data_IF_238889213506
#
_entry.id   IF_238889213506
#
_cell.length_a   1.000
_cell.length_b   1.000
_cell.length_c   1.000
_cell.angle_alpha   90.00
_cell.angle_beta   90.00
_cell.angle_gamma   90.00
#
_symmetry.space_group_name_H-M   'P 1'
#
loop_
_entity.id
_entity.type
_entity.pdbx_description
1 polymer ?
#
# COMPACT_ATOMS: atom_id res chain seq x y z
N UNK A 1 -39.71 58.86 27.55
CA UNK A 1 -40.37 58.21 26.92
C UNK A 1 -39.52 57.71 26.25
N UNK A 2 -40.07 55.97 25.75
CA UNK A 2 -39.92 54.63 25.05
C UNK A 2 -39.91 55.23 23.26
N UNK A 3 -39.29 54.22 22.83
CA UNK A 3 -39.41 52.93 22.82
C UNK A 3 -38.37 52.28 21.80
N UNK A 4 -37.50 51.46 21.57
CA UNK A 4 -37.66 49.83 21.93
C UNK A 4 -38.83 48.82 21.18
N UNK A 5 -38.29 47.61 20.70
CA UNK A 5 -38.75 46.34 20.04
C UNK A 5 -38.22 46.38 18.03
N UNK A 6 -37.61 45.65 17.88
CA UNK A 6 -37.79 44.50 18.44
C UNK A 6 -38.67 43.40 17.60
N UNK A 7 -37.79 42.42 17.16
CA UNK A 7 -38.85 41.07 16.32
C UNK A 7 -38.20 39.64 16.51
N UNK A 8 -38.60 38.79 17.53
CA UNK A 8 -38.04 37.57 17.23
C UNK A 8 -38.54 36.86 16.36
N UNK A 9 -38.33 35.96 15.81
CA UNK A 9 -39.06 34.79 15.08
C UNK A 9 -38.52 33.30 15.55
N UNK A 10 -39.46 32.57 16.12
CA UNK A 10 -39.39 31.30 16.17
C UNK A 10 -38.99 30.27 15.35
N UNK A 11 -38.87 29.09 15.10
CA UNK A 11 -38.47 28.05 14.39
C UNK A 11 -40.14 27.60 13.95
N UNK A 12 -40.40 27.22 12.98
CA UNK A 12 -42.17 26.41 12.73
C UNK A 12 -42.15 24.85 12.38
N UNK A 13 -42.46 24.57 13.03
CA UNK A 13 -42.44 22.71 12.90
C UNK A 13 -42.97 22.59 11.87
N UNK A 14 -42.58 22.06 10.68
CA UNK A 14 -43.49 20.85 10.08
C UNK A 14 -43.25 19.52 10.49
N UNK A 15 -44.41 18.75 11.48
CA UNK A 15 -44.62 17.46 11.30
C UNK A 15 -45.60 17.03 10.26
N UNK A 16 -45.06 16.50 9.45
CA UNK A 16 -45.62 15.06 8.54
C UNK A 16 -46.16 14.49 9.75
N UNK A 17 -47.73 13.95 9.61
CA UNK A 17 -48.32 13.00 9.87
C UNK A 17 -48.32 11.57 8.78
N UNK A 18 -47.62 10.62 9.81
CA UNK A 18 -48.34 8.77 9.19
C UNK A 18 -49.97 9.05 9.83
N UNK A 19 -50.79 8.75 8.76
CA UNK A 19 -51.90 8.29 8.41
C UNK A 19 -52.15 6.70 8.38
N UNK A 20 -52.36 6.33 9.16
CA UNK A 20 -53.04 4.68 9.45
C UNK A 20 -54.30 3.96 8.39
N UNK A 21 -54.67 3.46 7.30
CA UNK A 21 -55.56 3.05 6.92
C UNK A 21 -55.52 1.87 7.35
N UNK A 22 -56.82 1.09 7.35
CA UNK A 22 -57.53 -0.25 8.13
C UNK A 22 -58.36 -0.74 7.02
N UNK A 23 -58.39 -2.60 7.03
CA UNK A 23 -59.41 -3.16 7.06
C UNK A 23 -59.72 -3.10 5.24
N UNK A 24 -60.54 -4.25 4.55
CA UNK A 24 -61.33 -5.23 5.38
C UNK A 24 -60.66 -6.64 5.34
N UNK A 25 -61.43 -7.23 5.44
CA UNK A 25 -60.96 -9.10 5.40
C UNK A 25 -62.16 -9.78 4.76
N UNK A 26 -61.46 -11.06 4.23
CA UNK A 26 -61.95 -12.18 3.26
C UNK A 26 -61.60 -13.30 3.90
N UNK A 27 -62.38 -14.61 4.05
CA UNK A 27 -62.20 -15.62 4.35
C UNK A 27 -61.79 -16.65 3.58
N UNK A 28 -60.85 -17.53 3.91
CA UNK A 28 -60.84 -19.17 3.69
C UNK A 28 -60.58 -20.24 4.51
N UNK A 29 -60.93 -21.16 4.72
CA UNK A 29 -60.67 -22.35 5.23
C UNK A 29 -60.17 -23.49 4.83
N UNK A 30 -58.91 -24.78 4.81
CA UNK A 30 -58.85 -25.96 4.63
C UNK A 30 -57.70 -26.31 5.53
N UNK A 31 -58.08 -28.07 6.21
CA UNK A 31 -57.55 -28.64 7.08
C UNK A 31 -56.26 -29.69 6.73
N UNK A 32 -55.53 -29.47 7.80
CA UNK A 32 -54.91 -30.79 7.72
C UNK A 32 -55.24 -32.12 7.82
N UNK A 33 -55.03 -33.61 7.84
CA UNK A 33 -53.69 -34.15 8.09
C UNK A 33 -52.96 -34.81 6.96
N UNK A 34 -51.70 -35.62 7.44
CA UNK A 34 -50.50 -35.54 8.09
C UNK A 34 -49.86 -37.30 8.49
N UNK A 35 -48.21 -37.09 8.75
CA UNK A 35 -47.97 -38.05 8.98
C UNK A 35 -47.47 -39.29 8.01
N UNK A 36 -46.46 -40.28 7.95
CA UNK A 36 -45.69 -40.96 8.55
C UNK A 36 -44.18 -41.16 7.89
N UNK A 37 -43.19 -41.71 8.71
CA UNK A 37 -42.07 -41.48 7.75
C UNK A 37 -41.52 -43.02 7.94
N UNK A 38 -40.53 -43.70 6.80
CA UNK A 38 -39.82 -44.74 6.91
C UNK A 38 -38.49 -44.69 6.51
N UNK A 39 -37.37 -45.94 6.75
CA UNK A 39 -36.64 -46.02 7.37
C UNK A 39 -35.01 -47.13 6.44
N UNK A 40 -33.94 -46.71 6.85
CA UNK A 40 -32.82 -47.37 6.58
C UNK A 40 -32.78 -48.82 5.77
N UNK A 41 -31.94 -49.52 5.23
CA UNK A 41 -30.48 -50.12 5.40
C UNK A 41 -29.38 -49.09 5.19
N UNK A 42 -28.37 -48.74 6.11
CA UNK A 42 -27.19 -49.84 6.75
C UNK A 42 -26.07 -50.62 5.77
N UNK A 43 -24.28 -49.87 6.35
CA UNK A 43 -23.61 -50.59 5.57
C UNK A 43 -22.55 -50.02 7.01
N UNK A 44 -21.85 -50.69 6.95
CA UNK A 44 -20.93 -50.67 8.47
C UNK A 44 -19.47 -51.06 8.32
N UNK A 45 -18.72 -50.11 8.74
CA UNK A 45 -16.89 -50.09 8.95
C UNK A 45 -16.88 -49.50 9.92
N UNK A 46 -15.77 -50.48 10.71
CA UNK A 46 -15.24 -50.38 12.16
C UNK A 46 -14.54 -49.51 12.32
N UNK A 47 -14.25 -49.09 13.76
CA UNK A 47 -13.59 -48.12 14.52
C UNK A 47 -13.33 -48.98 16.19
N UNK A 48 -12.59 -49.00 16.43
CA UNK A 48 -11.88 -49.58 18.10
C UNK A 48 -11.41 -48.52 18.69
N UNK A 49 -11.98 -48.70 19.90
CA UNK A 49 -10.82 -48.09 20.41
C UNK A 49 -9.95 -48.09 21.61
N UNK A 50 -9.06 -46.90 21.74
CA UNK A 50 -8.07 -46.82 23.10
C UNK A 50 -8.74 -45.95 23.87
N UNK A 51 -8.16 -46.02 25.18
CA UNK A 51 -8.19 -45.38 25.95
C UNK A 51 -7.09 -43.92 26.25
N UNK A 52 -8.16 -43.39 27.16
CA UNK A 52 -7.01 -41.40 27.71
C UNK A 52 -6.33 -41.97 28.37
N UNK A 53 -5.06 -41.02 28.44
CA UNK A 53 -3.96 -40.96 29.32
C UNK A 53 -4.32 -39.80 30.56
N UNK A 54 -3.95 -40.26 31.68
CA UNK A 54 -3.95 -39.38 33.12
C UNK A 54 -2.44 -38.42 32.73
N UNK A 55 -3.21 -37.13 33.83
CA UNK A 55 -2.46 -36.24 34.56
C UNK A 55 -1.90 -36.63 35.39
N UNK A 56 -0.99 -36.49 36.39
CA UNK A 56 -0.14 -36.29 37.42
C UNK A 56 -0.89 -34.94 38.32
N UNK A 57 -1.10 -35.34 39.66
CA UNK A 57 -1.50 -33.68 40.52
C UNK A 57 -0.52 -33.61 41.43
N UNK A 58 0.12 -32.97 42.24
CA UNK A 58 0.90 -32.58 42.95
C UNK A 58 1.76 -31.50 43.27
N UNK A 59 2.34 -30.23 44.01
CA UNK A 59 1.92 -29.89 44.83
C UNK A 59 2.34 -28.71 45.28
N UNK A 60 1.70 -27.66 46.33
CA UNK A 60 1.75 -26.49 47.33
C UNK A 60 3.24 -26.03 47.21
N UNK A 61 3.63 -25.08 47.03
CA UNK A 61 4.21 -24.22 48.14
C UNK A 61 3.98 -22.75 48.08
N UNK A 62 3.33 -21.84 49.15
CA UNK A 62 3.08 -20.95 49.11
C UNK A 62 4.04 -20.30 50.03
N UNK A 63 4.73 -18.98 49.98
CA UNK A 63 5.46 -18.17 50.86
C UNK A 63 4.83 -16.74 50.38
N UNK A 64 4.66 -16.14 52.01
CA UNK A 64 4.02 -14.90 51.96
C UNK A 64 4.80 -13.73 52.11
N UNK A 65 4.63 -12.44 51.75
CA UNK A 65 4.90 -11.24 52.46
C UNK A 65 6.06 -10.18 52.10
N UNK A 66 6.54 -9.69 51.40
CA UNK A 66 6.95 -8.28 51.95
C UNK A 66 6.75 -6.94 50.93
N UNK A 67 6.20 -5.91 51.26
CA UNK A 67 6.23 -4.77 51.25
C UNK A 67 6.48 -3.52 52.21
N UNK A 68 7.71 -2.84 51.29
CA UNK A 68 8.33 -1.78 52.13
C UNK A 68 7.65 -0.29 50.99
N UNK A 69 7.35 0.09 51.36
CA UNK A 69 7.52 1.54 51.81
C UNK A 69 8.57 2.74 51.24
N UNK A 70 8.28 3.80 50.09
CA UNK A 70 8.88 5.30 49.86
C UNK A 70 9.55 5.59 51.09
N UNK A 71 10.96 6.28 50.43
CA UNK A 71 11.37 7.01 51.47
C UNK A 71 12.13 8.19 50.04
N UNK A 72 12.26 9.52 50.66
CA UNK A 72 12.57 11.10 49.62
C UNK A 72 13.79 11.45 50.24
N UNK A 73 14.04 12.34 48.73
CA UNK A 73 15.27 13.67 49.06
C UNK A 73 16.73 12.84 49.06
N UNK A 74 17.84 13.52 48.65
CA UNK A 74 19.29 13.37 48.56
C UNK A 74 20.15 13.89 47.42
N UNK A 75 19.74 15.29 47.50
CA UNK A 75 20.40 16.39 46.18
C UNK A 75 22.01 16.19 46.86
N UNK A 76 22.23 15.87 45.62
CA UNK A 76 24.43 16.45 45.51
C UNK A 76 25.03 16.23 44.74
N UNK A 77 24.97 17.47 43.71
CA UNK A 77 25.96 17.90 42.57
C UNK A 77 27.39 17.83 42.83
N UNK A 78 28.69 16.94 42.29
CA UNK A 78 30.01 17.47 42.90
C UNK A 78 30.09 18.55 41.79
N UNK A 79 31.36 19.72 41.89
CA UNK A 79 31.67 21.03 41.30
C UNK A 79 32.62 20.82 39.57
N UNK A 80 32.52 21.72 39.27
CA UNK A 80 33.30 21.34 37.68
C UNK A 80 34.89 21.91 38.06
N UNK A 81 36.23 21.47 37.84
CA UNK A 81 37.00 21.65 37.62
C UNK A 81 37.69 23.35 37.32
N UNK A 82 38.36 24.08 38.02
CA UNK A 82 38.22 25.54 37.20
C UNK A 82 39.02 25.56 35.81
N UNK A 83 39.41 26.96 34.52
CA UNK A 83 40.36 27.20 34.07
C UNK A 83 41.69 27.10 34.81
N UNK A 84 42.66 26.82 33.85
CA UNK A 84 44.21 27.42 33.76
C UNK A 84 44.51 27.88 32.44
N UNK A 85 45.36 28.81 32.36
CA UNK A 85 45.43 29.76 31.00
C UNK A 85 46.74 29.24 30.92
N UNK A 86 47.14 28.93 29.35
CA UNK A 86 48.22 29.22 28.29
C UNK A 86 48.22 30.15 27.48
N UNK A 87 49.63 30.32 27.06
CA UNK A 87 48.81 31.50 25.91
C UNK A 87 48.97 31.57 24.75
N UNK A 88 48.27 32.09 23.92
CA UNK A 88 49.20 32.71 22.10
C UNK A 88 49.85 32.16 21.32
N UNK A 89 49.14 31.41 20.54
CA UNK A 89 50.00 31.99 19.16
C UNK A 89 48.53 31.56 17.81
N UNK A 90 48.46 33.11 17.41
CA UNK A 90 47.97 33.32 15.70
C UNK A 90 48.65 33.28 15.38
N UNK A 91 48.28 32.81 13.81
CA UNK A 91 48.63 33.37 12.74
C UNK A 91 47.76 33.04 11.57
N UNK A 92 47.41 34.13 10.94
CA UNK A 92 46.33 34.67 10.29
C UNK A 92 46.91 34.62 8.43
N UNK A 93 46.17 34.29 7.89
CA UNK A 93 46.47 34.22 6.26
C UNK A 93 46.42 36.09 5.67
N UNK A 94 46.91 36.14 4.53
CA UNK A 94 47.10 37.25 3.99
C UNK A 94 46.07 37.91 3.15
N UNK A 95 45.31 38.86 2.94
CA UNK A 95 44.66 39.46 1.86
C UNK A 95 44.53 38.75 0.59
N UNK A 96 43.67 39.05 -0.57
CA UNK A 96 43.74 38.71 -1.59
C UNK A 96 44.31 40.19 -2.58
N UNK A 97 45.12 40.44 -3.69
CA UNK A 97 45.63 41.32 -4.41
C UNK A 97 44.69 40.80 -5.63
N UNK A 98 44.20 42.34 -6.92
CA UNK A 98 44.17 42.96 -7.40
C UNK A 98 45.12 42.96 -8.61
N UNK A 99 45.32 41.97 -10.06
CA UNK A 99 45.96 43.21 -10.99
C UNK A 99 45.58 42.36 -12.05
N UNK A 100 45.29 42.94 -13.13
CA UNK A 100 44.49 42.51 -14.64
C UNK A 100 45.79 41.76 -16.06
N UNK A 101 44.70 40.69 -16.40
CA UNK A 101 44.60 40.14 -18.22
C UNK A 101 46.66 40.12 -18.85
N UNK A 102 46.81 39.40 -18.98
CA UNK A 102 47.57 38.57 -20.40
C UNK A 102 47.40 37.71 -20.96
N UNK A 103 47.29 37.61 -22.19
CA UNK A 103 46.68 36.77 -22.92
C UNK A 103 47.76 36.08 -23.58
N UNK A 104 47.52 34.23 -23.15
CA UNK A 104 48.48 32.88 -23.52
C UNK A 104 48.01 32.01 -24.04
N UNK A 105 47.90 31.82 -25.43
CA UNK A 105 47.22 30.33 -25.29
C UNK A 105 48.08 29.28 -25.92
N UNK A 106 47.67 28.51 -24.52
CA UNK A 106 48.12 26.83 -24.13
C UNK A 106 47.51 26.16 -25.10
N UNK A 107 47.95 25.23 -26.28
CA UNK A 107 46.99 23.89 -26.72
C UNK A 107 47.54 22.70 -25.76
N UNK A 108 45.80 22.29 -25.46
CA UNK A 108 46.25 20.75 -24.38
C UNK A 108 46.07 19.85 -25.94
N UNK A 109 46.44 18.49 -26.17
CA UNK A 109 45.98 17.69 -26.92
C UNK A 109 45.02 16.18 -26.24
N UNK A 110 43.82 16.25 -27.05
CA UNK A 110 42.82 15.85 -26.15
C UNK A 110 43.05 14.15 -26.92
N UNK A 111 43.90 13.55 -26.03
CA UNK A 111 44.27 11.94 -26.56
C UNK A 111 43.38 11.31 -25.46
N UNK A 112 42.50 11.30 -24.49
CA UNK A 112 41.74 10.77 -23.79
C UNK A 112 40.15 10.22 -24.68
N UNK A 113 40.06 11.55 -24.77
CA UNK A 113 38.53 10.90 -25.22
C UNK A 113 37.88 10.66 -26.33
N UNK A 114 38.97 10.20 -27.20
CA UNK A 114 39.44 9.37 -28.42
C UNK A 114 39.02 7.37 -28.49
N UNK A 115 39.00 7.38 -27.41
CA UNK A 115 38.86 6.09 -26.64
C UNK A 115 37.07 5.48 -26.18
N UNK A 116 36.46 6.25 -25.89
CA UNK A 116 35.37 5.65 -25.18
C UNK A 116 34.39 5.57 -26.28
N UNK A 117 34.73 6.50 -27.40
CA UNK A 117 34.00 6.61 -28.82
C UNK A 117 34.38 5.95 -29.72
N UNK A 118 35.19 4.39 -29.24
CA UNK A 118 35.54 3.11 -29.96
C UNK A 118 34.77 2.13 -29.57
N UNK A 119 34.27 1.59 -28.40
CA UNK A 119 33.37 0.65 -28.02
C UNK A 119 31.99 1.04 -28.24
N UNK A 120 31.31 1.70 -28.80
CA UNK A 120 29.91 1.54 -29.11
C UNK A 120 30.05 1.48 -30.91
N UNK A 121 30.37 0.78 -31.38
CA UNK A 121 30.54 1.05 -33.32
C UNK A 121 30.99 -0.01 -33.77
N UNK A 122 30.75 -1.51 -32.91
CA UNK A 122 31.24 -2.53 -33.52
C UNK A 122 30.61 -3.85 -32.62
N UNK A 123 29.00 -3.89 -33.12
CA UNK A 123 28.78 -5.01 -33.22
C UNK A 123 26.82 -4.81 -34.57
N UNK A 124 27.50 -5.12 -35.61
CA UNK A 124 26.60 -4.91 -36.65
C UNK A 124 27.08 -5.53 -38.13
N UNK A 125 27.06 -6.87 -38.28
CA UNK A 125 27.39 -7.31 -39.69
C UNK A 125 27.42 -9.03 -38.59
N UNK A 126 26.79 -9.86 -38.71
CA UNK A 126 26.52 -11.00 -39.70
C UNK A 126 24.99 -10.85 -39.89
N UNK A 127 24.73 -11.49 -40.88
CA UNK A 127 23.18 -11.73 -41.56
C UNK A 127 22.87 -13.32 -41.49
N UNK A 128 21.82 -13.89 -41.04
CA UNK A 128 21.46 -15.70 -41.26
C UNK A 128 19.92 -15.72 -41.50
N UNK A 129 19.34 -15.93 -42.63
CA UNK A 129 18.11 -15.34 -42.76
C UNK A 129 16.94 -16.35 -42.91
N UNK A 130 17.28 -17.27 -41.86
CA UNK A 130 16.40 -18.08 -41.32
C UNK A 130 16.12 -18.45 -39.54
N UNK A 131 15.41 -17.37 -38.96
CA UNK A 131 15.05 -17.51 -37.85
C UNK A 131 13.88 -16.37 -37.42
N UNK A 132 12.59 -16.28 -37.45
CA UNK A 132 11.45 -15.81 -37.36
C UNK A 132 11.58 -16.06 -35.84
N UNK A 133 12.26 -15.52 -34.90
CA UNK A 133 11.72 -15.04 -33.81
C UNK A 133 10.36 -14.33 -34.12
N UNK A 134 9.46 -14.58 -33.43
CA UNK A 134 8.34 -13.14 -33.39
C UNK A 134 8.35 -12.54 -32.04
N UNK A 135 9.22 -11.34 -32.53
CA UNK A 135 9.50 -10.76 -31.18
C UNK A 135 8.80 -9.91 -30.57
N UNK A 136 7.27 -10.60 -30.75
CA UNK A 136 6.22 -9.84 -29.48
C UNK A 136 6.13 -9.39 -28.25
N UNK A 137 7.07 -8.55 -28.19
CA UNK A 137 6.42 -7.76 -26.93
C UNK A 137 4.90 -7.76 -26.91
N UNK A 138 4.53 -8.25 -25.95
CA UNK A 138 3.13 -8.03 -25.89
C UNK A 138 2.49 -6.85 -25.11
N UNK A 139 2.13 -5.76 -26.37
CA UNK A 139 1.63 -4.97 -25.53
C UNK A 139 0.49 -5.00 -24.28
N UNK A 140 0.88 -4.28 -23.26
CA UNK A 140 -0.18 -4.56 -22.51
C UNK A 140 -1.79 -4.25 -22.33
N UNK A 141 -2.70 -5.40 -21.86
CA UNK A 141 -4.09 -5.55 -22.84
C UNK A 141 -4.49 -4.76 -21.68
N UNK A 142 -4.28 -3.44 -20.74
CA UNK A 142 -4.23 -2.25 -19.92
C UNK A 142 -3.62 -1.56 -20.30
N UNK A 143 -4.14 -0.06 -20.41
CA UNK A 143 -4.07 1.07 -20.40
C UNK A 143 -4.87 2.33 -19.88
N UNK A 144 -4.23 3.63 -19.52
CA UNK A 144 -4.68 4.37 -18.88
C UNK A 144 -5.49 5.55 -19.36
N UNK A 145 -6.62 5.88 -18.67
CA UNK A 145 -7.26 6.94 -19.06
C UNK A 145 -7.55 8.12 -17.87
N UNK A 146 -6.54 9.10 -18.25
CA UNK A 146 -6.30 10.33 -17.28
C UNK A 146 -7.03 11.48 -17.46
N UNK A 147 -7.51 12.22 -16.40
CA UNK A 147 -8.58 12.96 -16.06
C UNK A 147 -7.84 14.04 -15.49
N UNK A 148 -8.19 15.48 -15.91
CA UNK A 148 -7.42 16.52 -15.20
C UNK A 148 -5.76 16.36 -14.96
N UNK A 149 -5.42 17.45 -14.67
CA UNK A 149 -4.01 17.85 -14.85
C UNK A 149 -3.38 17.01 -13.23
N UNK A 150 -2.34 15.93 -13.68
CA UNK A 150 -1.83 15.82 -12.22
C UNK A 150 -1.12 16.67 -11.19
N UNK A 151 -1.01 16.58 -10.02
CA UNK A 151 -0.94 17.08 -8.88
C UNK A 151 -2.48 18.28 -8.84
N UNK A 152 -3.46 18.06 -8.94
CA UNK A 152 -4.77 18.68 -9.15
C UNK A 152 -5.95 17.75 -7.94
N UNK A 153 -6.84 18.19 -7.53
CA UNK A 153 -8.05 17.51 -6.71
C UNK A 153 -8.73 16.84 -7.41
N UNK A 154 -8.65 16.98 -9.21
CA UNK A 154 -9.58 16.68 -10.17
C UNK A 154 -8.90 15.66 -10.94
N UNK A 155 -7.46 15.11 -10.49
CA UNK A 155 -7.19 14.47 -11.09
C UNK A 155 -7.32 12.91 -10.91
N UNK A 156 -7.83 12.17 -12.47
CA UNK A 156 -7.97 10.77 -11.81
C UNK A 156 -7.57 9.81 -12.77
N UNK A 157 -7.01 8.70 -12.57
CA UNK A 157 -6.20 7.60 -13.71
C UNK A 157 -7.37 6.49 -13.15
N UNK A 158 -7.81 6.40 -14.50
CA UNK A 158 -9.04 5.36 -14.64
C UNK A 158 -7.70 3.98 -15.51
N UNK A 159 -7.71 3.34 -15.24
CA UNK A 159 -7.54 1.42 -15.94
C UNK A 159 -8.60 1.40 -16.95
N UNK A 160 -8.12 0.69 -18.05
CA UNK A 160 -8.68 0.57 -19.75
C UNK A 160 -8.03 -0.94 -19.76
N UNK A 161 -9.36 -1.60 -20.28
CA UNK A 161 -8.79 -2.97 -20.83
C UNK A 161 -9.62 -2.95 -22.25
N UNK A 162 -9.04 -2.89 -23.02
CA UNK A 162 -9.62 -2.95 -24.91
C UNK A 162 -10.23 -1.33 -25.03
N UNK A 163 -10.14 -0.29 -24.44
CA UNK A 163 -10.18 0.73 -24.37
C UNK A 163 -11.64 1.05 -23.66
N UNK A 164 -11.89 0.19 -22.70
CA UNK A 164 -13.24 0.04 -21.93
C UNK A 164 -12.45 0.47 -20.26
N UNK A 165 -13.44 1.59 -19.54
CA UNK A 165 -12.59 1.47 -18.17
C UNK A 165 -13.12 0.64 -17.25
N UNK A 166 -12.05 0.14 -16.26
CA UNK A 166 -12.53 -1.08 -16.09
C UNK A 166 -12.36 -0.73 -14.33
N UNK A 167 -12.60 -1.14 -13.18
CA UNK A 167 -11.96 -1.25 -11.79
C UNK A 167 -10.66 -1.77 -11.79
N UNK A 168 -9.94 -1.18 -11.01
CA UNK A 168 -8.81 -1.63 -10.46
C UNK A 168 -8.47 -2.42 -9.36
N UNK A 169 -9.73 -2.37 -8.39
CA UNK A 169 -9.74 -3.00 -7.61
C UNK A 169 -10.38 -4.31 -7.74
N UNK A 170 -11.61 -4.73 -8.32
CA UNK A 170 -12.38 -5.20 -8.91
C UNK A 170 -12.10 -6.65 -10.19
N UNK A 171 -11.97 -5.50 -11.30
CA UNK A 171 -12.15 -6.12 -12.38
C UNK A 171 -10.91 -6.71 -13.44
N UNK A 172 -9.77 -6.02 -12.66
CA UNK A 172 -8.59 -6.96 -13.23
C UNK A 172 -8.15 -8.35 -12.32
N UNK A 173 -8.03 -8.88 -12.99
CA UNK A 173 -8.07 -10.86 -12.44
C UNK A 173 -6.92 -10.90 -11.33
N UNK A 174 -6.61 -10.70 -9.63
CA UNK A 174 -5.57 -11.00 -9.05
C UNK A 174 -4.36 -11.82 -9.55
N UNK A 175 -4.65 -13.18 -10.53
CA UNK A 175 -3.55 -13.96 -11.02
C UNK A 175 -3.43 -13.86 -12.68
N UNK A 176 -2.25 -13.36 -13.08
CA UNK A 176 -1.92 -13.26 -14.28
C UNK A 176 -2.08 -14.58 -15.13
N UNK A 177 -1.55 -15.92 -14.87
CA UNK A 177 -1.49 -17.34 -15.09
C UNK A 177 -2.56 -17.96 -14.69
N UNK A 178 -3.04 -19.32 -15.46
CA UNK A 178 -3.43 -20.19 -14.75
C UNK A 178 -2.89 -21.32 -14.03
N UNK A 179 -1.65 -21.48 -13.08
CA UNK A 179 -1.25 -21.62 -12.45
C UNK A 179 -0.83 -21.10 -10.70
N UNK A 180 -1.86 -19.76 -10.95
CA UNK A 180 -1.56 -18.89 -9.80
C UNK A 180 0.28 -18.14 -9.46
N UNK A 181 1.07 -18.31 -9.94
CA UNK A 181 2.56 -18.11 -9.91
C UNK A 181 2.96 -16.79 -10.13
N UNK A 182 1.99 -15.95 -11.08
CA UNK A 182 2.12 -14.95 -11.69
C UNK A 182 1.07 -13.94 -11.05
N UNK A 183 0.99 -12.88 -10.84
CA UNK A 183 0.02 -12.09 -9.91
C UNK A 183 0.16 -10.45 -10.79
N UNK A 184 -0.67 -9.84 -11.09
CA UNK A 184 -1.02 -8.39 -11.79
C UNK A 184 -1.15 -7.56 -10.20
N UNK A 185 0.13 -6.76 -10.75
CA UNK A 185 0.12 -5.70 -9.66
C UNK A 185 -0.75 -4.52 -10.42
N UNK A 186 -1.52 -3.57 -9.55
CA UNK A 186 -1.66 -2.21 -10.27
C UNK A 186 -0.69 -1.24 -9.28
N UNK A 187 -0.22 -0.61 -10.24
CA UNK A 187 1.24 0.46 -9.54
C UNK A 187 -0.13 1.78 -9.67
N UNK A 188 0.19 2.33 -8.60
CA UNK A 188 -0.46 3.46 -7.73
C UNK A 188 0.57 4.68 -7.85
N UNK A 189 1.67 4.27 -6.97
CA UNK A 189 2.76 5.65 -6.62
C UNK A 189 4.10 5.29 -7.32
N UNK A 190 5.05 5.89 -8.91
CA UNK A 190 5.76 5.34 -8.79
C UNK A 190 6.86 5.79 -8.13
N UNK A 191 8.05 5.09 -8.17
CA UNK A 191 9.49 5.18 -7.13
C UNK A 191 9.91 6.68 -7.33
N UNK A 192 10.32 6.59 -6.33
CA UNK A 192 11.27 7.93 -5.51
C UNK A 192 9.99 9.54 -6.29
N UNK A 193 8.85 9.10 -6.27
CA UNK A 193 7.91 10.03 -6.15
C UNK A 193 7.15 10.93 -5.03
N UNK A 194 6.15 11.76 -5.26
CA UNK A 194 5.68 12.16 -3.40
C UNK A 194 4.63 11.77 -3.58
N UNK A 195 3.78 11.83 -4.30
CA UNK A 195 2.24 12.26 -4.23
C UNK A 195 1.46 10.66 -3.70
N UNK A 196 1.11 11.02 -2.78
CA UNK A 196 -0.25 9.82 -2.68
C UNK A 196 -1.20 9.38 -3.05
N UNK A 197 -0.90 8.63 -4.29
CA UNK A 197 -2.10 8.21 -4.88
C UNK A 197 -2.49 6.87 -4.23
N UNK A 198 -3.79 6.63 -4.86
CA UNK A 198 -4.48 5.51 -3.91
C UNK A 198 -5.80 5.24 -5.16
N UNK A 199 -6.06 3.92 -5.20
CA UNK A 199 -7.01 3.02 -5.91
C UNK A 199 -8.28 3.72 -4.80
N UNK A 200 -9.20 4.41 -5.55
CA UNK A 200 -10.31 5.46 -4.79
C UNK A 200 -11.41 4.15 -4.46
N UNK A 201 -11.59 3.64 -3.22
CA UNK A 201 -12.46 2.72 -2.22
C UNK A 201 -13.76 3.08 -2.87
N UNK A 202 -13.84 4.55 -2.23
CA UNK A 202 -15.66 5.21 -2.93
C UNK A 202 -15.76 5.75 -4.19
N UNK A 203 -15.22 5.36 -5.01
CA UNK A 203 -15.14 6.02 -6.85
C UNK A 203 -15.91 4.92 -7.12
N UNK A 204 -16.79 5.19 -8.48
CA UNK A 204 -17.52 4.49 -9.63
C UNK A 204 -16.10 4.10 -10.50
N UNK A 205 -15.96 2.70 -10.69
CA UNK A 205 -14.40 1.96 -11.06
C UNK A 205 -13.08 2.32 -10.41
N UNK A 206 -13.47 2.88 -9.14
CA UNK A 206 -12.03 2.68 -8.45
C UNK A 206 -11.17 3.57 -9.11
N UNK A 207 -11.19 4.61 -9.68
CA UNK A 207 -10.07 5.08 -10.23
C UNK A 207 -8.82 5.93 -9.33
N UNK A 208 -7.96 5.32 -9.84
CA UNK A 208 -6.46 6.30 -8.69
C UNK A 208 -6.43 7.55 -9.10
N UNK A 209 -6.73 8.12 -7.26
CA UNK A 209 -6.53 9.23 -7.22
C UNK A 209 -5.62 10.11 -6.42
N UNK A 210 -5.42 11.27 -5.77
CA UNK A 210 -4.48 11.48 -4.68
C UNK A 210 -5.38 12.23 -3.42
N UNK A 211 -4.88 11.24 -2.43
CA UNK A 211 -5.30 11.17 -1.01
C UNK A 211 -5.62 12.71 -0.45
N UNK A 212 -6.60 13.12 0.20
CA UNK A 212 -6.97 14.87 0.55
C UNK A 212 -6.34 14.91 1.93
N UNK A 213 -5.42 15.38 2.34
CA UNK A 213 -4.78 15.35 3.91
C UNK A 213 -5.96 16.72 4.47
N UNK A 214 -6.75 17.09 5.06
CA UNK A 214 -7.06 18.44 5.44
C UNK A 214 -7.48 19.41 4.27
N UNK A 215 -7.67 18.84 3.38
CA UNK A 215 -8.76 19.48 2.18
C UNK A 215 -7.16 20.07 1.09
N UNK A 216 -6.19 19.17 1.34
CA UNK A 216 -5.07 19.29 0.35
C UNK A 216 -4.31 18.17 0.09
N UNK A 217 -3.75 18.11 -1.12
CA UNK A 217 -3.18 16.68 -1.88
C UNK A 217 -2.33 16.16 -0.89
N UNK A 218 -2.17 15.11 -0.38
CA UNK A 218 -1.31 14.48 0.23
C UNK A 218 0.32 14.36 -0.33
N UNK A 219 0.90 14.22 0.23
CA UNK A 219 2.29 13.90 0.01
C UNK A 219 3.19 13.31 0.93
N UNK A 220 3.97 12.25 0.64
CA UNK A 220 4.56 11.57 1.37
C UNK A 220 5.87 12.72 1.48
N UNK A 221 6.39 12.24 2.78
CA UNK A 221 8.08 13.70 2.59
C UNK A 221 9.16 12.91 2.72
N UNK A 222 9.73 13.55 1.94
CA UNK A 222 11.65 12.71 2.03
C UNK A 222 12.27 12.50 3.68
N UNK A 223 12.45 11.70 3.59
CA UNK A 223 12.82 11.16 5.38
C UNK A 223 14.38 10.64 4.70
N UNK A 224 15.10 11.65 5.05
CA UNK A 224 16.62 11.21 4.69
C UNK A 224 17.00 9.49 5.21
N UNK A 225 17.64 8.71 4.28
CA UNK A 225 18.30 8.74 3.37
C UNK A 225 17.15 8.96 2.30
N UNK A 226 15.89 8.45 2.13
CA UNK A 226 15.00 7.92 1.11
C UNK A 226 13.92 9.60 0.76
N UNK A 227 14.54 9.11 -0.75
CA UNK A 227 13.60 10.55 -1.67
C UNK A 227 11.81 9.71 -2.12
N UNK A 228 10.85 10.19 -1.55
CA UNK A 228 9.98 9.94 -1.88
C UNK A 228 9.70 8.08 -1.61
N UNK A 229 8.77 7.55 -2.37
CA UNK A 229 8.72 5.95 -2.36
C UNK A 229 9.59 5.29 -2.94
N UNK A 230 10.11 4.39 -1.85
CA UNK A 230 11.26 3.91 -2.28
C UNK A 230 11.43 2.86 -3.17
N UNK A 231 10.06 2.42 -3.53
CA UNK A 231 9.64 1.11 -4.90
C UNK A 231 8.73 1.43 -5.66
N UNK A 232 8.45 0.60 -6.92
CA UNK A 232 6.79 1.24 -7.20
C UNK A 232 5.89 0.87 -6.62
N UNK A 233 4.98 1.27 -5.71
CA UNK A 233 4.05 1.23 -5.11
C UNK A 233 3.06 0.95 -5.80
N UNK A 234 1.71 0.00 -4.92
CA UNK A 234 0.33 0.06 -5.59
C UNK A 234 -0.11 -1.26 -4.66
N UNK A 235 -0.82 -1.84 -5.42
CA UNK A 235 -1.98 -2.92 -4.86
C UNK A 235 -2.00 -4.36 -5.59
N UNK A 236 -2.03 -5.30 -4.99
CA UNK A 236 -3.06 -6.62 -5.31
C UNK A 236 -4.65 -5.92 -5.68
N UNK A 237 -5.14 -6.22 -7.12
CA UNK A 237 -6.70 -6.42 -7.15
C UNK A 237 -7.05 -7.67 -6.89
N UNK A 238 -8.47 -7.22 -6.94
CA UNK A 238 -9.24 -8.53 -5.96
C UNK A 238 -8.46 -9.36 -4.35
N UNK A 239 -8.05 -8.01 -4.07
CA UNK A 239 -7.55 -8.59 -2.40
C UNK A 239 -8.27 -7.49 -1.47
N UNK A 240 -8.58 -7.98 -0.47
CA UNK A 240 -8.93 -6.84 0.68
C UNK A 240 -8.62 -6.88 2.01
N UNK A 241 -8.04 -6.20 2.75
CA UNK A 241 -7.55 -6.47 4.53
C UNK A 241 -8.72 -5.78 5.03
N UNK A 242 -9.60 -7.33 5.48
CA UNK A 242 -10.95 -7.19 5.92
C UNK A 242 -11.07 -6.70 7.37
N UNK A 243 -11.50 -5.06 7.38
CA UNK A 243 -11.90 -4.02 8.78
C UNK A 243 -12.68 -5.08 9.74
N UNK A 244 -12.99 -6.17 9.28
CA UNK A 244 -14.18 -6.75 10.55
C UNK A 244 -13.04 -7.73 10.99
N UNK A 245 -12.27 -8.84 10.39
CA UNK A 245 -11.64 -9.62 10.60
C UNK A 245 -10.29 -8.82 12.05
N UNK A 246 -9.77 -9.83 12.92
CA UNK A 246 -9.14 -9.31 13.70
C UNK A 246 -7.51 -10.33 13.72
N UNK A 247 -6.28 -10.02 12.81
CA UNK A 247 -5.11 -10.89 12.24
C UNK A 247 -4.54 -11.54 13.09
N UNK A 248 -4.17 -12.75 13.36
CA UNK A 248 -3.59 -13.35 14.79
C UNK A 248 -2.24 -13.10 15.07
N UNK A 249 -1.56 -12.19 13.76
CA UNK A 249 0.08 -11.79 13.93
C UNK A 249 -0.17 -10.28 14.77
N UNK A 250 -0.83 -9.45 14.32
CA UNK A 250 -0.55 -8.25 14.45
C UNK A 250 -1.54 -8.27 15.83
N UNK A 251 -2.36 -8.54 15.63
CA UNK A 251 -3.88 -8.55 16.52
C UNK A 251 -5.01 -7.21 16.81
N UNK A 252 -4.65 -6.83 15.14
CA UNK A 252 -5.11 -5.54 14.89
C UNK A 252 -6.48 -5.95 13.62
N UNK A 253 -7.22 -5.26 13.32
CA UNK A 253 -8.25 -5.33 12.29
C UNK A 253 -7.00 -4.99 10.96
N UNK A 254 -8.09 -5.41 9.77
CA UNK A 254 -7.62 -5.05 8.41
C UNK A 254 -7.54 -3.40 8.06
N UNK A 255 -6.87 -2.55 7.34
CA UNK A 255 -6.98 -1.23 6.85
C UNK A 255 -8.58 -0.60 6.41
N UNK A 256 -8.76 -1.94 5.52
CA UNK A 256 -9.91 -1.87 4.78
C UNK A 256 -9.50 -1.99 3.33
N UNK A 257 -8.21 -1.68 3.21
CA UNK A 257 -7.67 -1.04 1.71
C UNK A 257 -7.28 -2.66 0.61
N UNK A 258 -7.24 -2.50 -0.43
CA UNK A 258 -6.12 -3.89 -0.96
C UNK A 258 -4.77 -3.86 -0.35
N UNK A 259 -5.03 -5.42 -0.61
CA UNK A 259 -3.52 -5.88 -0.11
C UNK A 259 -1.92 -5.18 -1.14
N UNK A 260 -1.51 -4.29 -0.36
CA UNK A 260 -0.34 -3.27 -0.45
C UNK A 260 1.35 -4.56 -1.28
N UNK A 261 1.45 -3.53 -2.27
CA UNK A 261 2.81 -4.15 -2.50
C UNK A 261 3.86 -3.45 -2.90
N UNK A 262 5.14 -3.74 -2.63
CA UNK A 262 5.95 -3.38 -3.04
C UNK A 262 7.20 -3.70 -4.23
N UNK A 263 6.89 -2.88 -5.41
CA UNK A 263 7.84 -3.74 -6.16
C UNK A 263 9.24 -3.37 -6.82
N UNK A 264 10.14 -4.24 -6.49
CA UNK A 264 11.68 -3.94 -6.50
C UNK A 264 12.26 -3.81 -7.45
N UNK A 265 11.88 -4.24 -8.94
CA UNK A 265 12.88 -4.06 -9.91
C UNK A 265 13.69 -2.65 -10.40
N UNK A 266 14.28 -2.26 -11.73
CA UNK A 266 15.02 -1.37 -11.91
C UNK A 266 14.48 -0.67 -12.73
N UNK A 267 13.50 -1.02 -13.38
CA UNK A 267 12.39 0.15 -13.89
C UNK A 267 11.61 0.63 -13.49
N UNK A 268 11.58 2.30 -13.42
CA UNK A 268 10.43 2.99 -12.51
C UNK A 268 9.18 3.16 -13.55
N UNK A 269 7.80 2.36 -12.91
CA UNK A 269 6.76 2.31 -13.10
C UNK A 269 5.60 3.69 -13.72
N UNK A 270 4.81 3.39 -13.94
CA UNK A 270 3.91 4.60 -14.01
C UNK A 270 2.30 4.26 -13.15
N UNK A 271 1.46 5.39 -12.88
CA UNK A 271 0.53 5.49 -12.54
C UNK A 271 -0.74 4.73 -13.37
N UNK A 272 -1.64 3.98 -12.98
CA UNK A 272 -2.46 2.62 -13.34
C UNK A 272 -1.45 1.72 -14.58
N UNK A 273 -0.07 1.74 -13.91
CA UNK A 273 0.11 0.17 -14.64
C UNK A 273 0.26 -1.26 -14.59
N UNK A 274 -0.56 -2.10 -14.77
CA UNK A 274 -0.45 -3.20 -14.61
C UNK A 274 0.48 -4.41 -14.92
N UNK A 275 1.09 -4.66 -13.68
CA UNK A 275 2.32 -4.93 -13.72
C UNK A 275 2.18 -6.28 -13.67
N UNK A 276 2.86 -7.78 -14.76
CA UNK A 276 2.94 -9.06 -14.17
C UNK A 276 4.13 -9.10 -13.02
N UNK A 277 3.88 -9.37 -11.75
CA UNK A 277 5.09 -9.80 -10.84
C UNK A 277 4.93 -11.24 -9.93
N UNK A 278 6.08 -11.44 -9.50
CA UNK A 278 5.99 -12.67 -8.80
C UNK A 278 6.31 -12.06 -7.05
N UNK A 279 5.71 -12.66 -6.76
CA UNK A 279 5.53 -12.61 -4.84
C UNK A 279 7.39 -13.42 -4.70
N UNK A 280 7.86 -12.13 -3.81
CA UNK A 280 9.06 -12.73 -2.74
C UNK A 280 9.09 -13.08 -1.48
N UNK A 281 7.75 -12.19 -0.66
CA UNK A 281 7.83 -12.25 0.69
C UNK A 281 6.43 -11.18 1.64
N UNK A 282 7.07 -10.80 2.26
CA UNK A 282 5.91 -9.72 3.23
C UNK A 282 6.16 -9.79 4.33
N UNK A 283 5.84 -7.94 4.91
CA UNK A 283 6.43 -7.49 5.75
C UNK A 283 5.02 -7.06 6.72
N UNK A 284 4.96 -7.14 8.13
CA UNK A 284 3.86 -7.32 8.57
C UNK A 284 3.22 -5.87 9.48
N UNK A 285 3.38 -4.96 8.62
CA UNK A 285 2.63 -3.09 9.41
C UNK A 285 1.66 -3.59 10.11
N UNK A 286 2.23 -1.99 11.43
CA UNK A 286 0.84 -1.63 12.36
C UNK A 286 1.05 -0.36 11.87
N UNK A 287 0.39 -0.27 10.80
CA UNK A 287 -0.09 1.53 10.14
C UNK A 287 -1.41 1.88 11.49
N UNK A 288 -0.92 3.26 12.52
CA UNK A 288 -1.47 3.96 13.19
C UNK A 288 -3.14 2.83 14.04
N UNK A 289 -2.03 1.34 14.24
CA UNK A 289 -3.13 0.47 14.85
C UNK A 289 -3.99 -0.49 13.91
N UNK A 290 -4.03 -0.37 12.46
CA UNK A 290 -4.38 -1.45 11.72
C UNK A 290 -3.44 -2.19 11.18
N UNK A 291 -3.76 -3.39 10.49
CA UNK A 291 -3.08 -4.05 9.83
C UNK A 291 -2.60 -3.90 8.49
N UNK A 292 -1.27 -3.71 8.15
CA UNK A 292 -1.28 -3.62 7.01
C UNK A 292 -0.35 -4.08 6.17
N UNK A 293 -0.37 -5.20 5.62
CA UNK A 293 0.87 -6.21 4.86
C UNK A 293 1.77 -5.40 3.50
N UNK A 294 2.44 -5.51 4.28
CA UNK A 294 3.79 -5.22 3.22
C UNK A 294 4.15 -6.37 1.95
N UNK A 295 3.68 -6.84 0.70
CA UNK A 295 4.20 -7.69 -0.27
C UNK A 295 5.08 -7.51 -1.03
N UNK A 296 6.68 -8.17 -1.03
CA UNK A 296 7.65 -7.46 -1.72
C UNK A 296 7.76 -8.36 -2.85
N UNK A 297 7.56 -7.60 -3.89
CA UNK A 297 7.21 -8.67 -5.24
C UNK A 297 8.67 -8.05 -6.28
N UNK A 298 8.45 -8.27 -7.38
CA UNK A 298 9.54 -8.21 -8.49
C UNK A 298 8.58 -8.44 -10.20
N UNK A 299 8.75 -7.82 -10.83
CA UNK A 299 8.19 -7.81 -12.28
C UNK A 299 8.72 -8.91 -12.67
N UNK A 300 8.16 -9.32 -13.70
CA UNK A 300 8.74 -11.17 -14.28
C UNK A 300 9.35 -10.91 -15.38
N UNK A 301 9.53 -9.34 -15.91
CA UNK A 301 10.40 -9.11 -16.73
C UNK A 301 11.86 -8.24 -16.42
N UNK A 302 11.92 -8.08 -15.57
CA UNK A 302 13.07 -7.30 -14.58
C UNK A 302 14.53 -8.74 -15.07
N UNK A 303 15.72 -8.22 -15.28
CA UNK A 303 17.03 -8.49 -15.21
C UNK A 303 17.84 -9.51 -14.35
N UNK A 304 16.62 -9.21 -12.96
CA UNK A 304 17.34 -10.21 -11.73
C UNK A 304 15.95 -10.83 -11.71
N UNK A 305 14.96 -10.87 -12.40
CA UNK A 305 13.49 -11.43 -11.99
C UNK A 305 14.17 -13.42 -12.00
N UNK A 306 14.83 -13.62 -12.93
CA UNK A 306 15.49 -15.46 -12.48
C UNK A 306 15.91 -15.09 -11.48
N UNK A 307 16.76 -14.56 -10.94
CA UNK A 307 17.62 -14.92 -9.42
C UNK A 307 16.74 -14.69 -8.20
N UNK A 308 15.60 -13.96 -8.25
CA UNK A 308 15.14 -13.78 -7.17
C UNK A 308 13.62 -14.46 -7.07
N UNK A 309 13.57 -15.52 -5.94
CA UNK A 309 12.76 -16.21 -6.05
C UNK A 309 12.36 -16.81 -5.01
N UNK A 310 12.65 -16.31 -3.44
CA UNK A 310 11.89 -16.30 -2.47
C UNK A 310 12.88 -14.82 -1.47
N UNK A 311 12.23 -14.72 -0.31
CA UNK A 311 12.93 -13.58 0.26
C UNK A 311 14.67 -13.27 0.74
N UNK A 312 15.35 -14.42 0.59
CA UNK A 312 16.77 -14.58 1.08
C UNK A 312 17.50 -14.37 0.05
N UNK A 313 16.77 -14.30 -1.07
CA UNK A 313 17.31 -13.68 -2.50
C UNK A 313 17.13 -12.68 -2.65
N UNK A 314 16.37 -11.65 -2.03
CA UNK A 314 16.51 -10.22 -1.85
C UNK A 314 17.86 -9.16 -1.49
N UNK A 315 18.39 -10.21 -0.27
CA UNK A 315 18.79 -9.33 0.82
C UNK A 315 20.49 -9.87 0.11
N UNK A 316 20.42 -11.28 -0.47
CA UNK A 316 21.27 -11.38 -1.45
C UNK A 316 21.60 -10.88 -2.93
N UNK A 317 20.92 -10.01 -3.21
CA UNK A 317 20.82 -9.76 -4.71
C UNK A 317 20.66 -7.90 -4.36
N UNK A 318 19.93 -7.39 -3.98
CA UNK A 318 19.90 -5.92 -3.04
C UNK A 318 20.07 -5.91 -1.37
N UNK A 319 21.15 -6.07 -1.17
CA UNK A 319 21.38 -5.99 0.20
C UNK A 319 21.26 -4.22 1.01
N UNK A 320 20.38 -4.73 1.94
CA UNK A 320 19.99 -3.55 2.87
C UNK A 320 18.46 -3.16 2.18
N UNK A 321 18.17 -3.96 1.45
CA UNK A 321 16.70 -2.90 0.87
C UNK A 321 15.70 -3.03 1.98
N UNK A 322 15.41 -4.78 2.66
CA UNK A 322 14.70 -4.96 3.40
C UNK A 322 14.85 -4.01 4.46
N UNK A 323 16.05 -3.62 5.16
CA UNK A 323 16.18 -3.08 6.19
C UNK A 323 15.56 -1.30 6.19
N UNK A 324 16.00 -1.13 4.66
CA UNK A 324 15.49 0.17 4.33
C UNK A 324 13.95 0.70 4.18
N UNK A 325 12.96 -0.48 3.80
CA UNK A 325 11.88 -1.21 3.57
C UNK A 325 11.17 -0.94 5.14
N UNK A 326 11.55 -1.42 6.13
CA UNK A 326 11.24 -1.19 7.30
C UNK A 326 11.96 0.07 8.64
N UNK A 327 12.89 0.96 8.08
CA UNK A 327 13.26 1.90 8.13
C UNK A 327 11.95 3.14 7.57
N UNK A 328 11.83 2.91 6.60
CA UNK A 328 11.03 3.60 6.05
C UNK A 328 8.95 3.67 6.46
N UNK A 329 9.15 2.70 6.48
CA UNK A 329 7.21 2.20 6.92
C UNK A 329 7.45 2.41 8.32
N UNK A 330 8.35 2.18 9.19
CA UNK A 330 8.48 3.28 10.42
C UNK A 330 8.19 4.18 11.04
N UNK A 331 9.43 5.02 9.94
CA UNK A 331 9.52 6.49 9.81
C UNK A 331 8.48 7.93 8.86
N UNK A 332 7.82 7.39 7.56
CA UNK A 332 7.47 8.35 6.54
C UNK A 332 6.15 9.08 7.18
N UNK A 333 5.71 8.92 8.65
CA UNK A 333 4.45 9.53 8.96
C UNK A 333 4.78 11.10 9.53
N UNK A 334 6.22 10.44 10.72
CA UNK A 334 6.53 11.19 11.62
C UNK A 334 6.71 12.87 11.00
N UNK A 335 7.11 13.28 9.91
CA UNK A 335 7.07 14.35 9.33
C UNK A 335 5.11 15.11 9.31
N UNK A 336 4.40 14.46 9.29
CA UNK A 336 3.26 14.56 9.57
C UNK A 336 2.74 14.53 10.86
N UNK A 337 3.28 14.43 11.76
CA UNK A 337 2.55 14.65 13.52
C UNK A 337 2.35 13.34 13.54
N UNK A 338 2.62 12.27 12.76
CA UNK A 338 2.40 10.64 13.36
C UNK A 338 3.03 10.16 14.51
N UNK A 339 2.97 9.28 15.41
CA UNK A 339 3.94 8.56 16.28
C UNK A 339 5.00 7.80 14.75
N UNK A 340 5.98 6.77 15.23
CA UNK A 340 6.66 5.79 14.33
C UNK A 340 6.02 4.95 14.83
N UNK A 341 5.20 4.05 13.37
CA UNK A 341 4.80 3.08 13.18
C UNK A 341 5.72 1.67 14.11
N UNK A 342 5.05 0.40 13.84
CA UNK A 342 5.42 -0.75 14.55
C UNK A 342 5.29 -1.80 13.30
N UNK A 343 5.93 -2.95 13.36
CA UNK A 343 6.10 -4.53 12.81
C UNK A 343 6.12 -5.33 14.12
N UNK A 344 4.96 -6.23 13.47
CA UNK A 344 4.66 -7.81 13.89
C UNK A 344 6.41 -8.66 13.44
N UNK A 345 6.54 -9.95 14.11
CA UNK A 345 7.59 -10.26 14.36
C UNK A 345 9.03 -9.03 13.79
N UNK A 346 9.39 -8.55 15.05
CA UNK A 346 10.04 -7.90 15.38
C UNK A 346 10.94 -7.08 13.56
N UNK A 347 9.99 -6.98 12.96
CA UNK A 347 10.37 -6.15 11.26
C UNK A 347 10.72 -7.37 10.33
N UNK A 348 10.79 -8.84 10.46
CA UNK A 348 11.12 -9.49 9.83
C UNK A 348 10.09 -9.25 8.53
N UNK A 349 10.73 -9.75 7.22
CA UNK A 349 9.93 -9.97 6.35
C UNK A 349 9.70 -11.49 6.23
N UNK A 350 8.86 -12.03 6.22
CA UNK A 350 7.95 -13.48 5.87
C UNK A 350 8.62 -14.08 4.36
N UNK A 351 8.79 -15.12 4.06
CA UNK A 351 9.29 -15.75 3.16
C UNK A 351 7.65 -15.68 2.07
N UNK A 352 8.26 -15.92 1.11
CA UNK A 352 7.22 -16.35 -0.33
C UNK A 352 5.96 -16.97 0.06
N UNK A 353 6.08 -18.74 0.74
CA UNK A 353 5.16 -18.87 1.21
C UNK A 353 4.15 -18.38 1.97
N UNK A 354 4.52 -18.08 2.86
CA UNK A 354 3.53 -16.93 3.89
C UNK A 354 2.86 -15.67 3.48
N UNK A 355 3.97 -15.53 2.30
CA UNK A 355 3.18 -13.95 1.82
C UNK A 355 2.16 -14.60 0.70
N UNK A 356 2.14 -16.18 0.10
CA UNK A 356 0.99 -16.19 -0.44
C UNK A 356 0.11 -16.31 -0.01
N UNK A 357 -0.06 -17.03 1.49
CA UNK A 357 -0.76 -17.56 2.12
C UNK A 357 -1.81 -15.84 2.83
N UNK A 358 -1.30 -15.30 3.11
CA UNK A 358 -1.62 -13.87 3.01
C UNK A 358 -2.40 -13.46 2.12
N UNK A 359 -1.66 -13.51 0.85
CA UNK A 359 -2.41 -12.76 -0.53
C UNK A 359 -3.68 -14.08 -0.73
N UNK A 360 -3.97 -15.25 -0.52
CA UNK A 360 -5.01 -16.03 -0.66
C UNK A 360 -6.11 -15.42 0.32
N UNK A 361 -5.83 -15.26 1.77
CA UNK A 361 -6.50 -14.55 3.15
C UNK A 361 -7.66 -13.33 3.05
N UNK A 362 -6.28 -12.36 1.97
CA UNK A 362 -6.89 -11.24 1.46
C UNK A 362 -7.85 -11.02 0.19
N UNK A 363 -7.56 -12.06 -0.91
CA UNK A 363 -8.70 -12.98 -1.91
C UNK A 363 -9.73 -13.35 -1.50
N UNK A 364 -9.40 -14.17 -0.70
CA UNK A 364 -10.81 -14.79 0.03
C UNK A 364 -11.93 -13.62 0.95
N UNK A 365 -11.31 -12.63 1.22
CA UNK A 365 -12.18 -11.53 2.10
C UNK A 365 -12.30 -10.90 0.73
N UNK A 366 -11.88 -10.43 -0.22
CA UNK A 366 -12.58 -9.64 -1.49
C UNK A 366 -13.57 -10.64 -2.28
N UNK A 367 -13.64 -11.61 -2.41
CA UNK A 367 -14.46 -12.72 -2.68
C UNK A 367 -15.56 -12.61 -1.81
N UNK A 368 -16.20 -12.20 -0.71
CA UNK A 368 -17.03 -12.33 0.65
C UNK A 368 -17.48 -10.72 0.43
N UNK A 369 -16.50 -9.56 0.07
CA UNK A 369 -16.81 -8.09 -0.13
C UNK A 369 -17.59 -8.26 -1.62
N UNK A 370 -17.28 -9.06 -2.77
CA UNK A 370 -18.01 -8.45 -3.88
C UNK A 370 -19.47 -9.32 -4.30
N UNK A 371 -19.19 -10.29 -3.65
CA UNK A 371 -20.61 -11.06 -3.95
C UNK A 371 -21.27 -10.49 -2.95
N UNK A 372 -21.56 -9.82 -1.68
CA UNK A 372 -22.00 -9.11 -0.88
C UNK A 372 -22.57 -9.80 0.30
N UNK A 373 -21.49 -11.15 0.13
CA UNK A 373 -21.34 -11.98 1.85
C UNK A 373 -20.38 -11.13 3.11
N UNK A 374 -20.00 -10.65 2.71
CA UNK A 374 -19.31 -9.08 3.48
C UNK A 374 -20.00 -7.79 3.35
N UNK A 375 -20.63 -7.03 4.35
CA UNK A 375 -20.97 -5.76 3.77
C UNK A 375 -19.77 -4.41 3.66
N UNK A 376 -20.12 -3.96 2.30
CA UNK A 376 -18.94 -3.17 1.85
C UNK A 376 -19.02 -1.83 2.54
N UNK A 377 -19.42 -1.08 3.36
CA UNK A 377 -19.60 0.35 4.16
C UNK A 377 -19.40 1.21 3.21
N UNK A 378 -18.08 1.67 2.49
CA UNK A 378 -17.88 2.97 2.20
C UNK A 378 -17.67 2.39 0.90
N UNK A 379 -16.85 0.72 0.35
CA UNK A 379 -16.30 0.39 -1.22
C UNK A 379 -17.32 0.57 -2.06
N UNK A 380 -17.15 1.07 -2.89
CA UNK A 380 -17.84 0.92 -4.43
C UNK A 380 -17.50 0.06 -4.85
N UNK A 381 -18.54 -1.00 -5.05
CA UNK A 381 -17.86 -2.46 -5.63
C UNK A 381 -18.63 -2.56 -6.69
N UNK A 382 -19.06 -0.94 -7.44
CA UNK A 382 -19.02 -0.98 -8.39
C UNK A 382 -18.28 -1.77 -9.62
N UNK A 383 -18.84 -2.50 -10.51
CA UNK A 383 -17.77 -4.09 -11.82
C UNK A 383 -18.04 -3.94 -12.96
N UNK A 384 -17.38 -4.40 -14.04
CA UNK A 384 -18.20 -5.20 -15.27
C UNK A 384 -17.81 -6.44 -15.75
N UNK A 385 -16.48 -6.76 -15.03
CA UNK A 385 -16.26 -8.74 -15.23
C UNK A 385 -16.66 -9.07 -14.39
N UNK A 386 -16.77 -8.92 -13.24
CA UNK A 386 -16.75 -10.15 -12.07
C UNK A 386 -18.04 -10.61 -12.07
N UNK A 387 -18.52 -11.47 -12.78
CA UNK A 387 -19.73 -12.43 -13.51
C UNK A 387 -20.55 -12.96 -12.09
N UNK A 388 -19.75 -13.30 -11.00
CA UNK A 388 -20.71 -13.64 -9.98
C UNK A 388 -21.09 -12.56 -8.88
N UNK A 389 -20.72 -10.75 -9.55
CA UNK A 389 -21.08 -10.07 -8.17
C UNK A 389 -22.43 -9.74 -8.38
N UNK A 390 -23.17 -9.10 -7.38
CA UNK A 390 -24.80 -8.29 -7.42
C UNK A 390 -24.58 -7.04 -7.93
N UNK A 391 -23.59 -6.72 -8.17
CA UNK A 391 -22.91 -5.10 -8.63
C UNK A 391 -22.66 -4.60 -9.60
N UNK A 392 -22.41 -6.06 -10.56
CA UNK A 392 -21.76 -6.10 -11.89
C UNK A 392 -22.85 -5.17 -12.91
N UNK A 393 -22.12 -4.51 -13.42
CA UNK A 393 -23.06 -3.52 -14.25
C UNK A 393 -22.42 -3.81 -16.00
N UNK A 394 -23.19 -3.71 -16.76
CA UNK A 394 -22.50 -3.95 -18.72
C UNK A 394 -22.11 -2.30 -18.88
N UNK A 395 -20.71 -2.70 -19.66
CA UNK A 395 -19.80 -1.01 -19.69
C UNK A 395 -21.01 -0.28 -20.42
N UNK A 396 -22.03 -0.42 -21.43
CA UNK A 396 -22.85 0.32 -22.05
C UNK A 396 -23.93 1.21 -21.18
N UNK A 397 -24.09 0.32 -19.85
CA UNK A 397 -24.76 0.87 -18.59
C UNK A 397 -24.17 2.06 -17.71
N UNK A 398 -23.20 1.84 -17.95
CA UNK A 398 -22.56 2.73 -17.34
C UNK A 398 -22.81 4.43 -17.20
N UNK A 399 -22.81 5.10 -16.30
CA UNK A 399 -22.57 6.31 -16.43
C UNK A 399 -21.92 7.25 -17.56
N UNK A 400 -21.95 8.47 -17.93
CA UNK A 400 -20.86 9.02 -18.91
C UNK A 400 -20.07 9.11 -18.17
N UNK A 401 -18.71 8.49 -18.02
CA UNK A 401 -17.11 8.87 -17.63
C UNK A 401 -16.64 9.94 -18.53
N UNK A 402 -15.37 10.70 -17.73
CA UNK A 402 -14.94 11.98 -18.51
C UNK A 402 -14.08 11.34 -19.73
N UNK A 403 -13.90 11.91 -20.61
CA UNK A 403 -12.67 11.43 -21.34
C UNK A 403 -11.08 11.85 -21.64
N UNK A 404 -10.52 10.87 -22.07
CA UNK A 404 -8.89 11.13 -21.52
C UNK A 404 -8.30 12.45 -21.98
N UNK A 405 -7.88 13.13 -20.68
CA UNK A 405 -6.81 14.51 -21.25
C UNK A 405 -5.37 14.20 -20.60
N UNK A 406 -4.56 14.27 -21.45
CA UNK A 406 -3.41 14.13 -21.23
C UNK A 406 -2.43 16.12 -21.18
N UNK A 407 -3.17 16.30 -19.98
CA UNK A 407 -2.68 17.58 -19.81
C UNK A 407 -0.90 17.36 -18.33
N UNK A 408 -0.59 18.83 -19.22
CA UNK A 408 0.59 18.81 -18.01
C UNK A 408 0.65 18.62 -16.83
N UNK A 409 1.10 18.19 -15.86
CA UNK A 409 1.41 18.29 -13.92
C UNK A 409 1.52 19.61 -14.12
N UNK A 410 0.73 19.75 -12.84
CA UNK A 410 0.40 20.93 -11.93
C UNK A 410 1.60 21.23 -11.36
N UNK A 411 2.15 22.31 -11.00
CA UNK A 411 3.70 22.40 -9.79
C UNK A 411 3.25 21.95 -8.60
N UNK A 412 3.84 20.97 -7.98
CA UNK A 412 4.13 20.84 -6.66
C UNK A 412 4.54 21.92 -5.82
N UNK A 413 4.18 21.67 -4.39
CA UNK A 413 4.89 23.06 -3.94
C UNK A 413 6.14 22.77 -3.06
N UNK A 414 7.16 23.84 -3.56
CA UNK A 414 8.60 23.44 -2.90
C UNK A 414 8.57 23.04 -1.53
N UNK A 415 7.92 22.89 -0.66
CA UNK A 415 8.13 22.36 0.54
C UNK A 415 8.29 20.90 0.69
N UNK A 416 7.60 19.96 -0.63
CA UNK A 416 7.76 18.80 -0.28
C UNK A 416 9.37 18.60 -1.30
N UNK A 417 10.19 18.96 -1.49
CA UNK A 417 11.73 18.94 -1.49
C UNK A 417 12.50 19.08 -0.54
N UNK A 418 11.56 19.37 0.67
CA UNK A 418 12.33 19.35 2.00
C UNK A 418 12.22 18.00 2.40
N UNK A 419 14.44 17.63 2.64
CA UNK A 419 14.37 16.58 3.56
C UNK A 419 14.09 16.57 5.10
N UNK A 420 13.26 15.78 5.74
CA UNK A 420 13.52 15.78 6.99
C UNK A 420 14.12 14.64 7.63
N UNK A 421 15.50 14.89 8.54
CA UNK A 421 16.64 14.25 9.32
C UNK A 421 15.51 13.49 10.54
N UNK A 422 15.52 12.24 10.51
CA UNK A 422 14.59 11.55 11.48
C UNK A 422 15.49 10.82 12.16
N UNK A 423 15.90 10.66 13.35
CA UNK A 423 16.49 10.05 14.41
C UNK A 423 15.79 9.08 14.99
N UNK A 424 15.54 7.58 14.40
CA UNK A 424 14.98 6.43 14.67
C UNK A 424 15.46 5.94 16.15
N UNK A 425 14.85 5.07 17.01
CA UNK A 425 14.98 4.44 17.57
C UNK A 425 15.86 3.33 17.23
N UNK A 426 17.25 3.08 17.16
CA UNK A 426 17.77 1.88 17.00
C UNK A 426 17.01 0.56 17.37
N UNK A 427 16.56 -0.08 16.44
CA UNK A 427 15.88 -1.31 16.75
C UNK A 427 16.88 -2.82 17.52
#
# INVERSE_FOLDING_TARGET
>A
MPLLRGIKLQPTLTKTRLFSAKAPSGSGSGSLPGVVPSARPSARSTLSPLSPIQAPSRANHSATLAARTKLTAGSATPPPPSLLASSANRSTPPPPSQSAAADIKSKIPSRRTAQIARHFSTISKDSDPSLHKQDTTMASQYSVRKVGAPNTLEHRVYVEKDGVPVSPFHDIPLYANAEQTILNMVVEIPRWTNAKLEISKEELLNPIKQDIKKGKLRYVRNCFPHKGYLWNYGAFPQTWEDPNAVHPETKAKGDNDPLDVCEIGELVGYTGQVKQVKVLGVMALLDEEETDWKVIVIDVNDPLAPKLNDVEDVERHLPGLLRATNEWFRIYKIPDGKPENQFAFTGECKNKSYAMDVVRECGEAWERLITGKTAAGSVSTANVTVQHSPARTAPEQLPPLPQHQELPAEKIDASIDKWFFISGASA
#
